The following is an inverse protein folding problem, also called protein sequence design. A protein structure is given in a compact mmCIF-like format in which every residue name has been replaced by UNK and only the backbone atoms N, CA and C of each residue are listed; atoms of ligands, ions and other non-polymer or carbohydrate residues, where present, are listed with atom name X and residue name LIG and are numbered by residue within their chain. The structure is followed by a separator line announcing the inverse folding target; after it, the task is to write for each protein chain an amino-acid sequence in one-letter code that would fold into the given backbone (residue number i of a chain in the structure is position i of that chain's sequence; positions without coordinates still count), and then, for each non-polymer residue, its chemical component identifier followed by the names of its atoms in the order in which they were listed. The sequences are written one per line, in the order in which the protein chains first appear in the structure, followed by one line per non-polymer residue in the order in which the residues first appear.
data_IF_980501078910
#
_entry.id   IF_980501078910
#
_cell.length_a   1.000
_cell.length_b   1.000
_cell.length_c   1.000
_cell.angle_alpha   90.00
_cell.angle_beta   90.00
_cell.angle_gamma   90.00
#
_symmetry.space_group_name_H-M   'P 1'
#
loop_
_entity.id
_entity.type
_entity.pdbx_description
1 polymer ?
#
# COMPACT_ATOMS: atom_id res chain seq x y z
N UNK A 1 -0.54 23.94 21.35
CA UNK A 1 -0.07 22.64 22.06
C UNK A 1 1.54 22.11 20.59
N UNK A 2 2.24 21.29 20.93
CA UNK A 2 2.95 20.66 20.38
C UNK A 2 2.74 19.53 20.39
N UNK A 3 2.41 18.76 19.19
CA UNK A 3 1.87 17.62 19.21
C UNK A 3 2.88 16.11 19.87
N UNK A 4 1.99 15.31 20.64
CA UNK A 4 3.01 14.40 21.39
C UNK A 4 3.35 13.56 20.04
N UNK A 5 5.19 13.38 20.27
CA UNK A 5 5.35 12.47 19.09
C UNK A 5 4.93 10.86 19.52
N UNK A 6 4.65 10.51 21.07
CA UNK A 6 3.78 9.14 21.41
C UNK A 6 2.58 8.97 20.08
N UNK A 7 1.15 9.86 20.62
CA UNK A 7 0.52 9.61 19.64
C UNK A 7 0.25 9.86 18.40
N UNK A 8 1.89 10.56 17.29
CA UNK A 8 1.88 10.74 16.08
C UNK A 8 2.25 9.28 16.13
N UNK A 9 3.25 8.79 16.83
CA UNK A 9 3.73 7.45 16.44
C UNK A 9 2.57 6.21 15.85
N UNK A 10 1.95 5.97 17.31
CA UNK A 10 0.75 5.47 17.20
C UNK A 10 -0.29 5.62 16.36
N UNK A 11 -0.26 6.78 15.94
CA UNK A 11 -1.12 7.31 14.96
C UNK A 11 -0.85 6.52 13.37
N UNK A 12 0.26 7.40 13.47
CA UNK A 12 1.24 7.50 12.06
C UNK A 12 2.20 5.98 11.71
N UNK A 13 2.49 5.26 12.67
CA UNK A 13 3.55 4.33 12.70
C UNK A 13 3.53 3.68 11.18
N UNK A 14 2.47 2.36 11.68
CA UNK A 14 2.00 1.56 10.65
C UNK A 14 2.00 2.14 9.29
N UNK A 15 1.33 3.56 8.94
CA UNK A 15 0.93 3.94 7.90
C UNK A 15 2.23 4.02 7.16
N UNK A 16 3.50 4.77 7.96
CA UNK A 16 4.81 5.38 7.24
C UNK A 16 5.21 3.94 6.87
N UNK A 17 5.03 2.68 7.51
CA UNK A 17 6.20 0.87 7.22
C UNK A 17 5.25 0.89 6.29
N UNK A 18 3.80 0.97 6.08
CA UNK A 18 3.51 0.95 4.89
C UNK A 18 3.53 1.34 3.45
N UNK A 19 4.05 2.69 3.57
CA UNK A 19 3.75 3.48 2.02
C UNK A 19 5.21 3.35 1.85
N UNK A 20 6.57 3.31 2.52
CA UNK A 20 7.47 2.39 2.26
C UNK A 20 7.86 1.18 1.82
N UNK A 21 7.17 0.61 2.29
CA UNK A 21 7.43 -0.96 1.39
C UNK A 21 6.21 -1.17 0.19
N UNK A 22 5.58 -0.43 0.21
CA UNK A 22 4.48 -0.39 -1.11
C UNK A 22 5.47 1.00 -1.98
N UNK A 23 6.20 1.19 -2.23
CA UNK A 23 7.27 2.35 -2.82
C UNK A 23 8.26 1.37 -3.17
N UNK A 24 9.07 0.67 -2.15
CA UNK A 24 10.14 0.44 -2.21
C UNK A 24 9.89 -1.48 -2.29
N UNK A 25 10.87 -2.15 -3.11
CA UNK A 25 10.90 -3.71 -3.18
C UNK A 25 11.71 -4.29 -2.23
N UNK A 26 12.72 -3.43 -2.31
CA UNK A 26 13.83 -3.45 -1.38
C UNK A 26 13.58 -3.80 0.14
N UNK A 27 13.25 -5.12 1.16
CA UNK A 27 12.88 -5.01 2.57
C UNK A 27 13.57 -3.76 3.54
N UNK A 28 15.36 -4.26 3.58
CA UNK A 28 15.98 -3.14 3.89
C UNK A 28 16.00 -1.77 3.86
N UNK A 29 16.12 -1.99 2.63
CA UNK A 29 15.90 0.03 2.14
C UNK A 29 14.65 1.04 2.63
N UNK A 30 13.29 -0.13 2.36
CA UNK A 30 12.05 0.67 2.66
C UNK A 30 11.76 0.22 4.08
N UNK A 31 12.81 -0.14 5.50
CA UNK A 31 12.64 -0.05 6.57
C UNK A 31 13.80 1.12 6.38
N UNK A 32 14.92 1.24 5.83
CA UNK A 32 15.74 2.06 5.93
C UNK A 32 15.12 3.88 5.99
N UNK A 33 14.18 3.84 4.51
CA UNK A 33 13.49 5.10 4.26
C UNK A 33 12.03 5.32 5.51
N UNK A 34 11.84 4.21 5.89
CA UNK A 34 10.54 4.52 7.11
C UNK A 34 11.49 5.14 8.19
N UNK A 35 12.28 4.50 8.69
CA UNK A 35 13.21 5.37 9.76
C UNK A 35 13.50 6.38 9.29
N UNK A 36 14.07 6.91 8.08
CA UNK A 36 14.75 8.43 7.97
C UNK A 36 13.26 9.36 7.98
N UNK A 37 11.79 8.66 7.73
CA UNK A 37 11.19 9.49 7.58
C UNK A 37 10.28 10.03 9.31
N UNK A 38 10.85 9.08 10.19
CA UNK A 38 10.68 9.65 11.37
C UNK A 38 11.99 10.04 12.34
N UNK A 39 13.12 9.70 11.58
CA UNK A 39 14.16 11.17 12.01
C UNK A 39 13.59 12.49 11.52
N UNK A 40 13.29 12.55 10.14
CA UNK A 40 12.71 14.23 9.86
C UNK A 40 11.42 14.12 10.68
N UNK A 41 10.35 13.89 11.16
CA UNK A 41 9.71 14.03 11.99
C UNK A 41 10.20 14.70 12.81
N UNK A 42 11.38 13.95 13.39
CA UNK A 42 11.33 13.86 15.07
C UNK A 42 12.17 15.35 15.06
N UNK A 43 13.03 16.07 13.93
CA UNK A 43 13.73 16.91 13.78
C UNK A 43 13.04 18.46 13.63
N UNK A 44 11.81 18.19 13.07
CA UNK A 44 11.33 19.00 12.57
C UNK A 44 9.89 19.21 13.59
N UNK A 45 9.62 18.43 14.11
CA UNK A 45 8.33 18.18 14.74
C UNK A 45 8.48 20.07 15.60
N UNK A 46 9.49 20.50 16.39
CA UNK A 46 9.28 21.73 16.72
C UNK A 46 8.81 22.93 16.32
N UNK A 47 9.29 22.69 14.64
CA UNK A 47 9.10 23.73 13.69
C UNK A 47 7.45 23.50 13.39
N UNK A 48 7.15 22.92 13.40
CA UNK A 48 5.70 22.65 13.19
C UNK A 48 4.79 23.68 13.39
N UNK A 49 3.94 24.27 12.59
CA UNK A 49 3.19 26.07 12.91
C UNK A 49 1.86 25.70 13.23
N UNK A 50 1.11 24.68 12.13
CA UNK A 50 -0.29 24.39 12.07
C UNK A 50 -0.72 25.18 10.46
N UNK A 51 -0.05 25.61 9.93
CA UNK A 51 -0.51 26.17 8.48
C UNK A 51 -1.18 25.21 7.77
N UNK A 52 -0.62 23.94 8.00
CA UNK A 52 -1.61 22.92 7.15
C UNK A 52 -1.74 21.59 8.36
N UNK A 53 -3.20 20.83 8.18
CA UNK A 53 -3.27 19.67 9.00
C UNK A 53 -1.71 18.83 9.13
N UNK A 54 -1.53 18.42 10.69
CA UNK A 54 -0.76 17.67 10.96
C UNK A 54 -0.50 16.32 10.06
N UNK A 55 -1.49 15.72 9.69
CA UNK A 55 -1.78 14.62 8.98
C UNK A 55 -0.87 14.81 7.24
N UNK A 56 -1.26 16.15 6.96
CA UNK A 56 -0.86 16.49 5.82
C UNK A 56 0.72 16.85 5.72
N UNK A 57 1.14 17.44 6.72
CA UNK A 57 2.84 17.42 6.98
C UNK A 57 3.51 16.68 7.54
N UNK A 58 2.74 15.18 8.06
CA UNK A 58 3.47 14.10 8.16
C UNK A 58 3.11 13.25 6.79
N UNK A 59 2.47 13.48 5.92
CA UNK A 59 2.72 12.97 4.10
C UNK A 59 3.58 13.55 3.82
N UNK A 60 3.68 15.00 4.04
CA UNK A 60 4.31 15.80 3.35
C UNK A 60 6.33 15.29 3.49
N UNK A 61 6.41 15.00 4.46
CA UNK A 61 7.42 14.30 4.60
C UNK A 61 8.19 12.63 4.80
N UNK A 62 6.97 12.63 4.70
CA UNK A 62 6.95 11.19 3.73
C UNK A 62 7.16 10.80 2.29
N UNK A 63 6.03 11.18 2.10
CA UNK A 63 6.34 11.69 0.32
C UNK A 63 8.10 12.31 0.11
N UNK A 64 8.54 12.99 0.70
CA UNK A 64 9.84 13.50 0.24
C UNK A 64 10.96 12.52 0.43
N UNK A 65 10.88 12.15 1.65
CA UNK A 65 11.60 11.01 1.90
C UNK A 65 11.35 9.22 0.88
N UNK A 66 10.07 9.37 0.71
CA UNK A 66 10.04 8.09 0.42
C UNK A 66 10.60 7.97 -1.18
N UNK A 67 10.06 8.81 -1.81
CA UNK A 67 10.33 9.20 -3.17
C UNK A 67 11.93 9.14 -3.61
N UNK A 68 12.65 10.21 -2.48
CA UNK A 68 14.24 10.06 -3.10
C UNK A 68 14.50 8.92 -3.19
N UNK A 69 14.43 7.75 -1.72
CA UNK A 69 14.27 6.48 -2.14
C UNK A 69 14.05 5.47 -3.02
N UNK A 70 12.94 5.68 -3.66
CA UNK A 70 12.70 5.27 -4.96
C UNK A 70 12.99 5.72 -5.86
N UNK A 71 13.95 7.07 -6.15
CA UNK A 71 14.28 7.31 -7.51
C UNK A 71 14.39 6.46 -8.51
N UNK A 72 15.28 5.47 -8.05
CA UNK A 72 15.79 4.45 -8.82
C UNK A 72 14.69 3.18 -8.92
N UNK A 73 13.79 2.97 -8.41
CA UNK A 73 12.75 2.04 -8.32
C UNK A 73 12.22 1.70 -10.06
N UNK A 74 12.64 0.33 -10.58
CA UNK A 74 11.97 0.56 -12.17
C UNK A 74 10.27 0.31 -12.25
N UNK A 75 10.04 0.97 -12.85
CA UNK A 75 8.11 0.51 -13.38
C UNK A 75 8.55 -0.91 -13.49
N UNK A 76 7.68 -1.70 -13.38
CA UNK A 76 7.71 -3.44 -13.42
C UNK A 76 6.75 -3.44 -14.79
N UNK A 77 7.47 -4.06 -15.73
CA UNK A 77 6.46 -4.83 -16.64
C UNK A 77 5.55 -5.99 -16.60
N UNK A 78 4.70 -5.64 -17.39
CA UNK A 78 3.68 -6.50 -17.25
C UNK A 78 4.37 -8.07 -17.62
N UNK A 79 5.23 -8.12 -18.47
CA UNK A 79 5.83 -9.76 -18.33
C UNK A 79 6.85 -9.93 -17.07
N UNK A 80 7.56 -8.90 -16.72
CA UNK A 80 7.92 -8.89 -15.06
C UNK A 80 6.84 -9.91 -14.19
N UNK A 81 5.92 -9.17 -14.31
CA UNK A 81 4.94 -9.28 -13.09
C UNK A 81 4.07 -10.82 -13.87
N UNK A 82 4.27 -11.04 -14.84
CA UNK A 82 3.71 -12.40 -15.24
C UNK A 82 4.59 -13.88 -14.85
N UNK A 83 5.83 -13.56 -14.86
CA UNK A 83 6.84 -14.54 -14.57
C UNK A 83 7.07 -14.94 -12.82
N UNK A 84 6.60 -14.01 -12.03
CA UNK A 84 6.18 -14.43 -10.72
C UNK A 84 4.78 -14.64 -10.47
N UNK A 85 4.27 -14.88 -11.17
CA UNK A 85 2.46 -15.24 -11.59
C UNK A 85 2.69 -16.71 -11.59
N UNK A 86 4.05 -17.05 -11.98
CA UNK A 86 3.79 -18.81 -12.52
C UNK A 86 4.90 -19.46 -11.64
N UNK A 87 5.23 -19.04 -10.50
CA UNK A 87 5.98 -19.45 -9.49
C UNK A 87 5.24 -21.04 -8.67
N UNK A 88 5.79 -22.11 -8.78
CA UNK A 88 4.78 -23.30 -8.24
C UNK A 88 4.40 -23.29 -7.01
N UNK A 89 3.05 -24.03 -7.34
CA UNK A 89 1.73 -23.89 -6.59
C UNK A 89 1.93 -25.01 -5.25
N UNK A 90 3.01 -24.67 -4.40
CA UNK A 90 2.64 -25.68 -2.95
C UNK A 90 0.98 -25.82 -2.48
N UNK A 91 0.13 -26.97 -2.40
CA UNK A 91 -0.82 -26.95 -1.81
C UNK A 91 -1.21 -27.24 -0.35
N UNK A 92 -2.52 -27.40 0.13
CA UNK A 92 -2.71 -26.64 1.78
C UNK A 92 -2.99 -27.70 2.47
N UNK A 93 -2.73 -27.93 3.37
CA UNK A 93 -3.18 -28.58 4.32
C UNK A 93 -4.28 -28.07 5.94
N UNK A 94 -4.50 -26.74 6.28
CA UNK A 94 -5.18 -25.75 6.82
C UNK A 94 -5.22 -26.13 8.33
N UNK A 95 -3.53 -26.56 9.27
CA UNK A 95 -3.63 -26.75 10.67
C UNK A 95 -2.86 -25.51 10.90
N UNK A 96 -2.08 -25.02 10.19
CA UNK A 96 -0.92 -23.57 10.82
C UNK A 96 -1.29 -22.28 10.80
N UNK A 97 -1.05 -21.63 11.33
CA UNK A 97 -1.01 -19.92 11.08
C UNK A 97 0.28 -19.44 10.13
N UNK A 98 1.19 -20.51 10.14
CA UNK A 98 2.62 -20.25 8.92
C UNK A 98 1.79 -20.38 7.76
N UNK A 99 0.85 -20.59 6.96
CA UNK A 99 0.21 -20.63 5.80
C UNK A 99 -0.79 -19.15 6.15
N UNK A 100 -1.87 -18.57 7.27
CA UNK A 100 -1.72 -17.52 7.64
C UNK A 100 -0.95 -16.42 7.36
N UNK A 101 0.03 -16.30 7.82
CA UNK A 101 1.48 -15.32 7.38
C UNK A 101 1.82 -15.58 6.28
N UNK A 102 1.71 -16.80 5.34
CA UNK A 102 1.97 -17.13 3.85
C UNK A 102 1.23 -16.66 2.92
N UNK A 103 -0.09 -16.81 3.38
CA UNK A 103 -1.48 -16.20 2.69
C UNK A 103 -0.91 -14.59 2.27
N UNK A 104 -0.84 -14.21 3.64
CA UNK A 104 -0.73 -12.58 3.66
C UNK A 104 0.69 -11.97 3.03
N UNK A 105 1.90 -12.72 3.23
CA UNK A 105 2.85 -12.46 2.66
C UNK A 105 2.74 -12.26 1.09
N UNK A 106 1.89 -12.74 0.67
CA UNK A 106 1.64 -13.35 -0.48
C UNK A 106 0.62 -12.56 -1.19
N UNK A 107 -0.53 -12.15 -0.49
CA UNK A 107 -1.29 -10.88 -0.67
C UNK A 107 -0.50 -9.66 -1.17
N UNK A 108 0.04 -8.99 0.33
CA UNK A 108 0.73 -8.13 0.53
C UNK A 108 1.97 -7.86 -0.61
N UNK A 109 2.36 -8.99 -1.14
CA UNK A 109 3.63 -8.86 -2.14
C UNK A 109 2.79 -8.69 -3.46
N UNK A 110 1.57 -9.52 -3.99
CA UNK A 110 0.78 -9.21 -4.81
C UNK A 110 0.46 -7.69 -4.98
N UNK A 111 -0.15 -7.35 -3.88
CA UNK A 111 -0.56 -5.72 -4.00
C UNK A 111 0.42 -4.94 -4.44
N UNK A 112 2.10 -4.69 -3.68
CA UNK A 112 3.17 -4.18 -4.02
C UNK A 112 3.13 -4.44 -5.50
N UNK A 113 3.74 -5.61 -5.99
CA UNK A 113 3.68 -6.14 -7.65
C UNK A 113 2.94 -4.98 -8.63
N UNK A 114 1.78 -4.60 -8.33
CA UNK A 114 0.79 -4.44 -9.05
C UNK A 114 1.03 -2.55 -9.17
N UNK A 115 1.18 -2.44 -7.67
CA UNK A 115 1.81 -0.90 -7.68
C UNK A 115 2.99 -0.53 -8.34
N UNK A 116 3.82 -1.14 -8.67
CA UNK A 116 5.41 -1.14 -9.10
C UNK A 116 4.59 -1.13 -11.30
N UNK A 117 3.52 -1.40 -11.30
CA UNK A 117 3.31 -0.85 -12.75
C UNK A 117 3.32 0.57 -13.01
N UNK A 118 2.89 1.36 -11.58
CA UNK A 118 2.46 2.43 -11.95
C UNK A 118 4.21 3.43 -11.51
N UNK A 119 4.26 4.60 -11.92
CA UNK A 119 5.22 5.56 -11.98
C UNK A 119 5.19 5.88 -10.46
N UNK A 120 6.55 6.28 -9.93
CA UNK A 120 6.26 6.56 -8.49
C UNK A 120 4.96 7.39 -8.23
N UNK A 121 5.03 8.54 -8.67
CA UNK A 121 4.31 9.91 -8.27
C UNK A 121 2.55 9.01 -8.23
N UNK A 122 2.50 8.10 -9.76
CA UNK A 122 1.32 7.61 -9.37
C UNK A 122 0.53 6.63 -8.44
N UNK A 123 2.05 5.81 -8.22
CA UNK A 123 2.32 5.10 -7.06
C UNK A 123 1.56 5.61 -5.71
N UNK A 124 2.31 6.47 -5.72
CA UNK A 124 2.09 7.16 -4.03
C UNK A 124 0.65 8.00 -4.03
N UNK A 125 0.20 8.26 -4.81
CA UNK A 125 -1.44 9.19 -5.14
C UNK A 125 -2.00 8.36 -4.87
N UNK A 126 -1.87 6.52 -5.60
CA UNK A 126 -2.57 5.29 -5.62
C UNK A 126 -2.64 5.14 -3.90
N UNK A 127 -1.46 4.64 -3.12
CA UNK A 127 -1.20 4.61 -2.08
C UNK A 127 -2.39 5.65 -1.23
N UNK A 128 -1.94 6.65 -1.09
CA UNK A 128 -2.82 7.87 -0.47
C UNK A 128 -4.41 7.55 -0.90
N UNK A 129 -4.90 7.66 -2.13
CA UNK A 129 -6.01 7.31 -2.20
C UNK A 129 -6.58 6.05 -1.73
N UNK A 130 -5.99 4.67 -2.06
CA UNK A 130 -6.96 3.54 -2.13
C UNK A 130 -6.31 3.06 -0.71
N UNK A 131 -5.32 3.29 -0.76
CA UNK A 131 -4.83 3.00 1.17
C UNK A 131 -5.32 3.55 1.88
N UNK A 132 -4.93 4.77 2.09
CA UNK A 132 -5.22 5.90 2.79
C UNK A 132 -6.18 6.64 3.12
N UNK A 133 -7.34 6.34 1.85
CA UNK A 133 -8.58 7.13 1.83
C UNK A 133 -8.95 8.08 1.70
N UNK A 134 -7.27 8.95 1.56
CA UNK A 134 -7.51 10.33 1.75
C UNK A 134 -8.42 11.22 0.43
N UNK A 135 -8.79 12.33 1.25
CA UNK A 135 -9.36 13.19 0.53
C UNK A 135 -8.75 13.94 -0.94
N UNK A 136 -9.09 14.31 -2.26
CA UNK A 136 -8.06 14.26 -3.22
C UNK A 136 -7.16 15.87 -3.28
N UNK A 137 -8.43 16.98 -2.35
CA UNK A 137 -7.85 18.03 -1.78
C UNK A 137 -6.53 17.61 -0.90
N UNK A 138 -6.80 16.96 0.43
CA UNK A 138 -5.22 16.68 0.86
C UNK A 138 -4.36 16.24 0.05
N UNK A 139 -4.40 15.48 -0.86
CA UNK A 139 -3.54 14.36 -1.89
C UNK A 139 -3.02 15.90 -2.35
N UNK A 140 -3.15 16.57 -3.12
CA UNK A 140 -2.83 17.69 -4.05
C UNK A 140 -2.03 18.72 -3.44
N UNK A 141 -2.64 19.44 -1.98
CA UNK A 141 -1.47 19.72 -1.12
C UNK A 141 0.11 18.91 -1.07
N UNK A 142 -0.01 17.63 -0.62
CA UNK A 142 1.25 16.73 -0.29
C UNK A 142 1.45 16.50 -2.00
N UNK A 143 0.89 16.61 -2.71
CA UNK A 143 2.14 15.91 -3.91
C UNK A 143 2.58 17.45 -4.58
N UNK A 144 1.83 18.77 -4.04
CA UNK A 144 2.42 19.82 -5.01
C UNK A 144 1.28 20.16 -6.14
N UNK A 145 0.44 19.66 -6.23
CA UNK A 145 -0.25 19.39 -7.97
C UNK A 145 -1.99 20.17 -7.54
N UNK A 146 -2.26 20.26 -8.91
CA UNK A 146 -3.59 20.67 -8.93
C UNK A 146 -4.59 19.42 -8.41
N UNK A 147 -6.06 19.41 -7.79
CA UNK A 147 -6.75 18.60 -7.52
C UNK A 147 -7.31 17.41 -8.44
N UNK A 148 -7.15 18.35 -9.92
CA UNK A 148 -7.84 17.63 -10.91
C UNK A 148 -6.47 17.10 -11.67
N UNK A 149 -5.35 17.09 -11.45
CA UNK A 149 -4.15 16.27 -12.08
C UNK A 149 -4.47 15.20 -10.63
N UNK A 150 -4.46 15.05 -9.28
CA UNK A 150 -4.46 14.54 -8.53
C UNK A 150 -5.91 13.11 -9.09
N UNK A 151 -6.90 13.64 -9.26
CA UNK A 151 -8.26 13.30 -9.75
C UNK A 151 -8.09 12.27 -11.14
N UNK A 152 -7.17 12.67 -12.17
CA UNK A 152 -6.47 12.07 -13.19
C UNK A 152 -5.58 10.81 -12.90
N UNK A 153 -4.75 11.19 -12.18
CA UNK A 153 -3.77 9.93 -12.07
C UNK A 153 -4.63 9.12 -11.44
N UNK A 154 -5.35 9.56 -10.16
CA UNK A 154 -6.11 8.10 -9.37
C UNK A 154 -6.32 7.47 -10.22
N UNK A 155 -7.34 7.81 -11.18
CA UNK A 155 -8.27 7.40 -12.03
C UNK A 155 -7.51 6.32 -13.32
N UNK A 156 -7.18 6.94 -13.81
CA UNK A 156 -5.41 5.85 -14.49
C UNK A 156 -5.01 5.23 -14.23
N UNK A 157 -4.81 5.25 -12.46
CA UNK A 157 -4.13 4.12 -11.65
C UNK A 157 -5.09 3.42 -11.89
N UNK A 158 -6.26 3.62 -11.32
CA UNK A 158 -7.12 1.96 -10.78
C UNK A 158 -7.87 1.50 -11.79
N UNK A 159 -7.48 2.72 -13.02
CA UNK A 159 -8.07 2.05 -14.50
C UNK A 159 -7.10 0.33 -14.83
N UNK A 160 -5.68 1.01 -14.58
CA UNK A 160 -4.82 0.09 -14.91
C UNK A 160 -4.47 -1.31 -13.83
N UNK A 161 -4.69 -0.95 -12.73
CA UNK A 161 -5.03 -2.06 -11.72
C UNK A 161 -5.94 -2.78 -11.81
N UNK A 162 -7.56 -2.37 -12.49
CA UNK A 162 -8.00 -2.94 -12.53
C UNK A 162 -8.46 -3.65 -13.87
N UNK A 163 -7.69 -3.31 -14.76
CA UNK A 163 -7.72 -3.61 -16.56
C UNK A 163 -6.63 -5.38 -15.52
N UNK A 164 -5.74 -5.38 -15.28
CA UNK A 164 -4.87 -6.28 -14.75
C UNK A 164 -5.39 -7.18 -14.01
N UNK A 165 -6.43 -6.80 -12.88
CA UNK A 165 -7.27 -7.86 -12.38
C UNK A 165 -8.46 -8.43 -12.62
N UNK A 166 -8.83 -7.69 -13.70
CA UNK A 166 -10.03 -8.53 -14.65
C UNK A 166 -9.92 -9.21 -15.33
N UNK A 167 -7.95 -9.05 -16.04
CA UNK A 167 -7.71 -9.91 -16.71
C UNK A 167 -7.57 -11.19 -16.55
N UNK A 168 -6.54 -11.15 -15.61
CA UNK A 168 -5.41 -11.89 -15.49
C UNK A 168 -5.98 -12.85 -13.62
N UNK A 169 -6.77 -12.33 -13.20
CA UNK A 169 -6.73 -12.56 -11.53
C UNK A 169 -7.98 -13.83 -11.59
N UNK A 170 -7.94 -14.32 -11.03
CA UNK A 170 -8.98 -15.52 -10.40
C UNK A 170 -9.87 -14.92 -9.43
N UNK A 171 -9.51 -14.00 -8.87
CA UNK A 171 -10.31 -13.51 -7.45
C UNK A 171 -11.32 -12.24 -8.59
N UNK A 172 -11.14 -11.81 -9.43
CA UNK A 172 -11.78 -11.05 -10.39
C UNK A 172 -12.45 -11.66 -11.62
N UNK A 173 -11.94 -12.67 -11.88
CA UNK A 173 -12.16 -13.18 -13.34
C UNK A 173 -11.98 -14.56 -13.12
N UNK A 174 -12.94 -15.60 -13.19
CA UNK A 174 -13.08 -16.95 -13.07
C UNK A 174 -12.11 -17.32 -14.34
N UNK A 175 -12.07 -17.27 -15.37
CA UNK A 175 -11.14 -17.52 -16.40
C UNK A 175 -9.65 -17.23 -16.26
N UNK A 176 -8.98 -16.00 -15.11
CA UNK A 176 -7.86 -15.66 -14.79
C UNK A 176 -6.77 -16.49 -14.59
N UNK A 177 -5.49 -16.27 -15.58
CA UNK A 177 -4.67 -16.90 -15.46
C UNK A 177 -3.56 -17.06 -14.51
N UNK A 178 -3.59 -16.25 -13.45
CA UNK A 178 -2.68 -16.08 -12.24
C UNK A 178 -2.29 -17.37 -11.55
N UNK A 179 -1.72 -17.63 -11.44
CA UNK A 179 -1.25 -19.33 -10.44
C UNK A 179 -1.33 -18.73 -9.23
N UNK A 180 -1.50 -17.47 -9.07
CA UNK A 180 -1.22 -17.16 -7.52
C UNK A 180 -2.19 -17.72 -6.63
N UNK A 181 -1.96 -18.66 -5.34
CA UNK A 181 -2.60 -19.26 -4.62
C UNK A 181 -3.85 -18.65 -3.79
N UNK A 182 -3.57 -17.23 -3.52
CA UNK A 182 -4.45 -16.20 -3.24
C UNK A 182 -6.48 -16.53 -3.65
N UNK A 183 -5.97 -16.76 -4.51
CA UNK A 183 -7.92 -17.69 -5.05
C UNK A 183 -8.24 -18.62 -4.67
N UNK A 184 -7.67 -19.12 -4.25
CA UNK A 184 -8.26 -20.58 -3.80
C UNK A 184 -8.33 -19.96 -2.11
N UNK A 185 -7.49 -19.71 -1.17
CA UNK A 185 -7.08 -18.96 -0.02
C UNK A 185 -8.51 -18.09 0.24
N UNK A 186 -8.79 -16.61 -0.69
CA UNK A 186 -9.39 -15.94 -0.43
C UNK A 186 -10.88 -16.74 -0.40
N UNK A 187 -11.39 -17.53 -1.06
CA UNK A 187 -12.18 -18.65 -0.93
C UNK A 187 -12.23 -19.46 0.42
N UNK A 188 -11.71 -20.18 0.89
CA UNK A 188 -11.46 -20.89 2.19
C UNK A 188 -11.57 -19.98 3.61
N UNK A 189 -11.02 -18.26 3.43
CA UNK A 189 -11.35 -17.50 4.42
C UNK A 189 -12.53 -16.84 4.30
N UNK A 190 -13.76 -17.58 3.85
CA UNK A 190 -15.36 -17.29 3.64
C UNK A 190 -15.28 -15.99 3.36
N UNK A 191 -13.89 -15.32 3.29
CA UNK A 191 -14.64 -13.48 2.39
C UNK A 191 -15.59 -13.85 1.21
N UNK A 192 -15.33 -15.07 0.54
CA UNK A 192 -16.62 -14.98 -0.18
C UNK A 192 -17.97 -14.80 0.11
N UNK A 193 -18.53 -14.83 0.79
CA UNK A 193 -20.32 -14.71 1.48
C UNK A 193 -20.44 -13.06 1.50
N UNK A 194 -19.20 -12.54 2.19
CA UNK A 194 -18.79 -10.89 2.10
C UNK A 194 -18.56 -10.37 0.41
N UNK A 195 -18.41 -10.89 -0.17
CA UNK A 195 -17.35 -10.40 -1.54
C UNK A 195 -18.81 -10.71 -2.62
N UNK A 196 -20.13 -11.62 -1.90
CA UNK A 196 -21.62 -11.53 -2.85
C UNK A 196 -22.23 -10.29 -2.32
N UNK A 197 -22.01 -9.77 -1.19
CA UNK A 197 -22.45 -8.44 -0.79
C UNK A 197 -22.21 -7.27 -1.79
N UNK A 198 -21.32 -7.15 -2.25
CA UNK A 198 -20.85 -5.90 -2.63
C UNK A 198 -20.59 -6.24 -4.25
N UNK A 199 -21.01 -5.85 -5.49
CA UNK A 199 -20.72 -5.88 -6.62
C UNK A 199 -21.01 -4.03 -7.16
N UNK A 200 -19.87 -4.21 -7.46
CA UNK A 200 -19.36 -2.69 -8.69
C UNK A 200 -18.46 -1.67 -8.18
N UNK A 201 -17.42 -1.36 -8.69
CA UNK A 201 -16.48 -0.60 -8.31
C UNK A 201 -16.02 -0.53 -6.58
N UNK A 202 -16.92 -0.79 -5.89
CA UNK A 202 -15.99 -0.86 -4.25
C UNK A 202 -15.24 -1.74 -4.21
N UNK A 203 -14.89 -2.82 -4.95
CA UNK A 203 -13.93 -3.76 -4.76
C UNK A 203 -12.29 -3.82 -5.18
N UNK A 204 -11.93 -2.31 -4.90
CA UNK A 204 -10.01 -1.97 -4.78
C UNK A 204 -9.77 -1.77 -3.15
N UNK A 205 -11.08 -0.99 -3.06
CA UNK A 205 -10.24 0.09 -1.50
C UNK A 205 -10.40 -0.51 -0.86
N UNK A 206 -11.71 -1.71 -0.86
CA UNK A 206 -12.08 -2.88 0.65
C UNK A 206 -10.98 -3.58 0.57
N UNK A 207 -10.26 -4.21 -0.72
CA UNK A 207 -9.39 -5.41 -0.27
C UNK A 207 -8.09 -4.64 0.20
N UNK A 208 -7.55 -3.56 -0.23
CA UNK A 208 -6.11 -2.74 0.30
C UNK A 208 -6.41 -2.61 1.46
N UNK A 209 -7.46 -1.93 2.10
CA UNK A 209 -7.74 -1.25 3.01
C UNK A 209 -8.75 -2.97 4.53
N UNK A 210 -8.43 -3.85 3.83
CA UNK A 210 -8.99 -4.83 4.76
C UNK A 210 -7.52 -5.33 5.00
N UNK A 211 -6.85 -5.42 3.60
CA UNK A 211 -5.56 -6.19 4.04
C UNK A 211 -4.76 -5.20 4.82
N UNK A 212 -4.67 -4.14 4.66
CA UNK A 212 -3.77 -3.03 5.24
C UNK A 212 -4.15 -3.18 7.41
N UNK A 213 -5.71 -3.49 7.72
CA UNK A 213 -5.98 -3.60 8.57
C UNK A 213 -6.03 -4.69 9.45
N UNK A 214 -5.88 -5.85 8.73
CA UNK A 214 -6.00 -7.58 9.00
C UNK A 214 -4.43 -7.81 9.46
N UNK A 215 -3.41 -7.13 8.17
CA UNK A 215 -2.14 -7.91 8.21
C UNK A 215 -1.11 -6.15 8.85
N UNK A 216 -1.38 -5.76 9.39
CA UNK A 216 -0.64 -4.24 10.01
C UNK A 216 0.70 -4.43 9.77
N UNK A 217 1.68 -3.39 8.69
CA UNK A 217 2.37 -3.46 9.04
C UNK A 217 3.18 -3.00 10.32
N UNK A 218 4.51 -3.79 10.79
CA UNK A 218 5.25 -3.51 11.80
C UNK A 218 5.08 -1.93 11.96
N UNK A 219 5.28 -1.55 12.96
CA UNK A 219 5.76 -0.15 13.28
C UNK A 219 7.14 -0.59 13.35
N UNK A 220 8.26 0.00 12.36
CA UNK A 220 9.44 0.12 13.09
C UNK A 220 10.16 0.70 13.78
N UNK A 221 9.14 1.88 14.36
CA UNK A 221 9.50 2.59 16.23
C UNK A 221 8.91 2.83 17.46
N UNK A 222 8.16 1.52 17.38
CA UNK A 222 7.58 0.60 18.51
C UNK A 222 9.05 0.47 19.76
N UNK A 223 9.82 0.19 19.44
CA UNK A 223 10.61 -0.18 20.18
C UNK A 223 11.71 0.73 20.86
N UNK A 224 11.24 2.01 19.87
CA UNK A 224 12.04 3.60 20.76
C UNK A 224 11.32 4.32 21.47
N UNK A 225 9.86 3.92 21.60
CA UNK A 225 9.13 4.45 22.40
C UNK A 225 8.77 4.07 23.65
N UNK A 226 9.12 2.90 24.06
CA UNK A 226 8.93 1.96 25.11
C UNK A 226 10.29 1.82 25.71
#
# INVERSE_FOLDING_TARGET
MQPDLKEIVEQYGVMVSSIAHRMIQNKEIAKEAAQEVWYEIIKSIDSFNGESGLSTWIYTICKRTILRYARNERIATMNELREFRELPAIDYNGQDRDEQEWIKVCCDWCLTAQNHCLTNDARLIFIFKINLNLPYKQISEIMGMTEDSVRQISSRSIRKITHFMNDTCPLYNPQGTCKCRICKQVTLLNLEKEYTAIKKIIRLVDVYQRLEKELPRKNYWEKIIS
#
